data_IF_458660090218
#
_entry.id   IF_458660090218
#
_cell.length_a   1.000
_cell.length_b   1.000
_cell.length_c   1.000
_cell.angle_alpha   90.00
_cell.angle_beta   90.00
_cell.angle_gamma   90.00
#
_symmetry.space_group_name_H-M   'P 1'
#
loop_
_entity.id
_entity.type
_entity.pdbx_description
1 polymer ?
#
# COMPACT_ATOMS: atom_id res chain seq x y z
N UNK A 1 -9.36 14.61 -24.45
CA UNK A 1 -9.35 13.87 -25.78
C UNK A 1 -9.18 12.29 -25.58
N UNK A 2 -8.54 11.57 -24.71
CA UNK A 2 -8.48 10.45 -24.34
C UNK A 2 -9.95 10.00 -24.24
N UNK A 3 -10.56 10.33 -23.12
CA UNK A 3 -12.40 9.88 -23.11
C UNK A 3 -13.20 10.01 -23.99
N UNK A 4 -13.00 10.65 -25.11
CA UNK A 4 -13.74 11.20 -26.46
C UNK A 4 -13.55 9.89 -27.24
N UNK A 5 -12.20 9.66 -27.40
CA UNK A 5 -11.64 8.57 -28.25
C UNK A 5 -12.55 7.21 -27.67
N UNK A 6 -12.36 6.79 -26.34
CA UNK A 6 -12.74 5.45 -25.53
C UNK A 6 -14.84 5.78 -26.24
N UNK A 7 -15.30 6.99 -25.90
CA UNK A 7 -16.46 7.13 -26.45
C UNK A 7 -17.38 6.67 -27.84
N UNK A 8 -15.97 7.17 -28.31
CA UNK A 8 -16.85 7.06 -30.03
C UNK A 8 -16.13 5.19 -30.50
N UNK A 9 -15.22 4.53 -29.73
CA UNK A 9 -15.11 3.34 -29.91
C UNK A 9 -16.64 2.69 -29.35
N UNK A 10 -16.81 2.90 -28.41
CA UNK A 10 -18.06 1.99 -27.32
C UNK A 10 -19.30 2.57 -28.37
N UNK A 11 -19.29 3.86 -28.67
CA UNK A 11 -20.50 3.95 -29.79
C UNK A 11 -21.16 3.23 -31.21
N UNK A 12 -19.68 3.01 -31.49
CA UNK A 12 -19.02 2.52 -33.46
C UNK A 12 -19.22 0.83 -33.00
N UNK A 13 -18.48 0.45 -32.28
CA UNK A 13 -18.60 -1.39 -31.79
C UNK A 13 -18.35 -1.55 -30.85
N UNK A 14 -19.87 -1.25 -30.02
CA UNK A 14 -19.88 -1.81 -28.44
C UNK A 14 -19.98 -3.59 -28.22
N UNK A 15 -20.11 -4.36 -29.04
CA UNK A 15 -19.87 -5.56 -28.91
C UNK A 15 -18.26 -6.40 -29.36
N UNK A 16 -17.50 -5.38 -29.24
CA UNK A 16 -16.50 -6.03 -30.10
C UNK A 16 -15.30 -5.66 -28.54
N UNK A 17 -14.60 -6.65 -29.02
CA UNK A 17 -13.06 -7.11 -28.17
C UNK A 17 -12.26 -5.55 -27.93
N UNK A 18 -12.54 -4.84 -28.63
CA UNK A 18 -12.19 -3.04 -28.75
C UNK A 18 -12.55 -2.66 -27.28
N UNK A 19 -14.41 -3.22 -27.42
CA UNK A 19 -15.18 -2.27 -26.75
C UNK A 19 -14.98 -2.26 -25.09
N UNK A 20 -14.63 -3.65 -24.94
CA UNK A 20 -14.12 -4.55 -23.93
C UNK A 20 -13.13 -3.43 -23.08
N UNK A 21 -12.21 -3.82 -23.68
CA UNK A 21 -10.87 -2.67 -23.80
C UNK A 21 -11.02 -0.99 -23.37
N UNK A 22 -11.84 -0.50 -24.60
CA UNK A 22 -12.36 0.45 -23.76
C UNK A 22 -12.86 0.86 -22.64
N UNK A 23 -14.00 0.32 -22.35
CA UNK A 23 -14.68 -0.45 -20.98
C UNK A 23 -13.99 0.24 -19.96
N UNK A 24 -12.52 -0.89 -19.71
CA UNK A 24 -11.46 -0.99 -18.93
C UNK A 24 -10.51 0.46 -18.77
N UNK A 25 -10.50 0.79 -19.79
CA UNK A 25 -9.57 2.42 -19.48
C UNK A 25 -10.15 3.77 -19.12
N UNK A 26 -11.87 3.20 -19.78
CA UNK A 26 -12.36 4.23 -19.16
C UNK A 26 -12.54 4.30 -17.60
N UNK A 27 -13.20 2.89 -17.66
CA UNK A 27 -12.92 2.62 -15.97
C UNK A 27 -11.89 2.97 -15.15
N UNK A 28 -10.52 2.69 -15.36
CA UNK A 28 -9.52 3.61 -15.31
C UNK A 28 -9.47 4.72 -14.93
N UNK A 29 -9.73 6.03 -15.90
CA UNK A 29 -10.05 6.80 -15.56
C UNK A 29 -10.96 7.19 -14.86
N UNK A 30 -12.41 6.88 -14.61
CA UNK A 30 -12.97 7.40 -13.44
C UNK A 30 -12.56 7.32 -11.75
N UNK A 31 -11.94 5.60 -12.12
CA UNK A 31 -11.53 5.29 -10.55
C UNK A 31 -10.34 6.21 -10.19
N UNK A 32 -9.14 6.33 -11.06
CA UNK A 32 -7.90 6.73 -10.54
C UNK A 32 -8.01 8.34 -10.77
N UNK A 33 -8.48 8.99 -11.53
CA UNK A 33 -8.53 10.46 -12.40
C UNK A 33 -10.04 11.20 -11.34
N UNK A 34 -10.81 10.73 -11.74
CA UNK A 34 -12.33 11.41 -11.67
C UNK A 34 -13.00 11.07 -10.37
N UNK A 35 -12.35 10.04 -9.48
CA UNK A 35 -12.56 9.44 -8.07
C UNK A 35 -14.56 9.18 -8.31
N UNK A 36 -14.81 9.16 -9.34
CA UNK A 36 -16.23 8.47 -9.76
C UNK A 36 -16.63 6.67 -9.34
N UNK A 37 -16.22 6.26 -8.13
CA UNK A 37 -16.59 4.84 -8.08
C UNK A 37 -17.56 4.01 -8.75
N UNK A 38 -18.84 4.70 -8.33
CA UNK A 38 -19.83 4.00 -8.82
C UNK A 38 -19.76 3.94 -10.68
N UNK A 39 -19.31 4.93 -11.40
CA UNK A 39 -19.47 4.85 -12.77
C UNK A 39 -17.93 4.13 -12.80
N UNK A 40 -17.09 3.94 -12.10
CA UNK A 40 -15.60 3.22 -12.84
C UNK A 40 -16.02 1.41 -12.03
N UNK A 41 -17.25 1.33 -11.34
CA UNK A 41 -17.89 0.10 -10.68
C UNK A 41 -18.89 -0.38 -12.08
N UNK A 42 -19.26 0.20 -12.49
CA UNK A 42 -20.27 0.06 -13.82
C UNK A 42 -19.47 -0.63 -14.64
N UNK A 43 -18.52 0.21 -15.09
CA UNK A 43 -17.79 -0.11 -16.35
C UNK A 43 -16.58 -1.30 -16.54
N UNK A 44 -16.27 -1.57 -15.45
CA UNK A 44 -15.34 -3.13 -15.16
C UNK A 44 -16.45 -3.86 -15.42
N UNK A 45 -17.74 -3.70 -14.34
CA UNK A 45 -18.22 -4.74 -14.32
C UNK A 45 -19.01 -5.25 -16.00
N UNK A 46 -19.46 -4.22 -16.83
CA UNK A 46 -19.59 -4.49 -18.30
C UNK A 46 -18.63 -4.90 -19.09
N UNK A 47 -17.42 -4.77 -18.54
CA UNK A 47 -15.51 -4.85 -19.48
C UNK A 47 -15.91 -6.51 -19.11
N UNK A 48 -15.83 -6.63 -17.50
CA UNK A 48 -15.59 -8.38 -17.21
C UNK A 48 -16.72 -9.44 -18.13
N UNK A 49 -17.76 -8.52 -18.45
CA UNK A 49 -18.72 -9.61 -18.82
C UNK A 49 -18.82 -9.71 -20.71
N UNK A 50 -18.24 -9.11 -21.15
CA UNK A 50 -18.04 -8.97 -22.72
C UNK A 50 -16.64 -9.38 -22.91
N UNK A 51 -15.78 -9.40 -21.79
CA UNK A 51 -14.17 -9.59 -22.41
C UNK A 51 -13.89 -10.94 -22.50
N UNK A 52 -13.16 -11.43 -23.78
CA UNK A 52 -12.93 -12.82 -23.81
C UNK A 52 -11.59 -12.92 -23.51
N UNK A 53 -10.62 -12.29 -23.66
CA UNK A 53 -9.30 -12.21 -22.77
C UNK A 53 -9.31 -12.46 -21.55
N UNK A 54 -8.46 -13.91 -20.86
CA UNK A 54 -8.48 -13.83 -19.47
C UNK A 54 -7.67 -13.03 -18.51
N UNK A 55 -6.19 -12.47 -19.17
CA UNK A 55 -5.55 -10.99 -18.66
C UNK A 55 -6.51 -9.90 -18.05
N UNK A 56 -7.75 -9.63 -19.22
CA UNK A 56 -8.58 -8.58 -18.69
C UNK A 56 -9.49 -9.09 -17.70
N UNK A 57 -10.14 -9.75 -18.23
CA UNK A 57 -11.32 -10.74 -17.13
C UNK A 57 -10.60 -10.51 -15.66
N UNK A 58 -8.94 -11.12 -15.30
CA UNK A 58 -8.38 -10.83 -14.53
C UNK A 58 -7.96 -9.63 -13.61
N UNK A 59 -7.58 -8.73 -14.40
CA UNK A 59 -7.77 -7.58 -14.19
C UNK A 59 -8.95 -6.84 -13.95
N UNK A 60 -9.91 -6.77 -14.54
CA UNK A 60 -11.28 -6.46 -13.92
C UNK A 60 -11.71 -6.77 -12.59
N UNK A 61 -11.60 -8.17 -12.16
CA UNK A 61 -11.82 -8.69 -11.35
C UNK A 61 -11.23 -7.75 -10.22
N UNK A 62 -9.77 -7.88 -10.07
CA UNK A 62 -8.74 -7.49 -9.12
C UNK A 62 -9.61 -5.75 -8.96
N UNK A 63 -9.60 -5.03 -10.31
CA UNK A 63 -10.00 -3.80 -10.20
C UNK A 63 -11.66 -3.30 -9.79
N UNK A 64 -12.60 -4.56 -9.86
CA UNK A 64 -13.88 -4.73 -8.81
C UNK A 64 -13.73 -4.05 -7.73
N UNK A 65 -12.94 -5.24 -7.05
CA UNK A 65 -12.48 -5.40 -5.70
C UNK A 65 -11.82 -3.98 -4.89
N UNK A 66 -10.71 -3.49 -5.84
CA UNK A 66 -9.80 -2.30 -4.98
C UNK A 66 -11.31 -1.00 -5.13
N UNK A 67 -12.31 -0.88 -5.92
CA UNK A 67 -13.32 0.09 -6.06
C UNK A 67 -14.18 -0.30 -4.84
N UNK A 68 -14.90 -1.43 -4.56
CA UNK A 68 -15.12 -1.70 -3.22
C UNK A 68 -14.22 -1.39 -2.06
N UNK A 69 -12.94 -1.45 -2.39
CA UNK A 69 -11.95 -1.25 -0.93
C UNK A 69 -12.05 0.63 -1.19
N UNK A 70 -12.28 0.65 -1.93
CA UNK A 70 -12.27 2.33 -2.10
C UNK A 70 -13.34 2.88 -1.85
N UNK A 71 -14.30 1.98 -1.89
CA UNK A 71 -15.77 2.62 -0.85
C UNK A 71 -16.32 2.43 0.25
N UNK A 72 -15.02 1.70 0.96
CA UNK A 72 -15.23 0.83 2.20
C UNK A 72 -16.02 0.04 2.30
N UNK A 73 -16.48 -0.90 1.02
CA UNK A 73 -17.83 -2.07 1.15
C UNK A 73 -16.62 -3.35 1.03
N UNK A 74 -16.07 -3.73 2.24
CA UNK A 74 -15.10 -4.63 2.21
C UNK A 74 -16.37 -5.89 1.91
N UNK A 75 -17.39 -5.97 2.89
CA UNK A 75 -18.11 -7.18 2.20
C UNK A 75 -18.51 -7.09 0.74
N UNK A 76 -19.07 -7.10 0.14
CA UNK A 76 -19.01 -6.54 -1.31
C UNK A 76 -17.90 -7.31 -1.55
N UNK A 77 -16.93 -6.41 -1.52
CA UNK A 77 -15.78 -6.73 -2.45
C UNK A 77 -15.14 -8.99 -1.85
N UNK A 78 -15.35 -8.76 -0.60
CA UNK A 78 -14.96 -10.15 -0.43
C UNK A 78 -15.73 -11.09 -0.93
N UNK A 79 -17.15 -11.19 -1.32
CA UNK A 79 -18.16 -12.04 -1.62
C UNK A 79 -17.86 -12.10 -2.73
N UNK A 80 -17.89 -10.75 -3.87
CA UNK A 80 -16.95 -11.13 -5.42
C UNK A 80 -15.65 -11.52 -5.71
N UNK A 81 -14.89 -11.75 -4.70
CA UNK A 81 -13.38 -12.40 -4.68
C UNK A 81 -13.85 -13.67 -4.60
N UNK A 82 -14.49 -14.00 -3.11
CA UNK A 82 -14.69 -15.35 -3.37
C UNK A 82 -15.33 -16.30 -4.25
N UNK A 83 -17.04 -15.60 -5.05
CA UNK A 83 -16.85 -16.04 -6.18
C UNK A 83 -16.29 -16.11 -7.22
N UNK A 84 -15.63 -15.31 -7.33
CA UNK A 84 -14.74 -15.20 -8.61
C UNK A 84 -13.25 -16.34 -8.86
N UNK A 85 -12.96 -16.26 -7.19
CA UNK A 85 -11.91 -17.34 -7.07
C UNK A 85 -12.15 -18.65 -7.13
N UNK A 86 -13.69 -19.20 -6.60
CA UNK A 86 -14.06 -20.21 -6.89
C UNK A 86 -14.76 -20.77 -8.29
N UNK A 87 -14.25 -19.21 -9.60
CA UNK A 87 -14.62 -20.23 -10.76
C UNK A 87 -13.34 -20.26 -11.26
N UNK A 88 -12.17 -19.29 -11.11
CA UNK A 88 -11.00 -19.35 -12.10
C UNK A 88 -9.67 -19.83 -11.16
N UNK A 89 -9.51 -20.52 -9.77
CA UNK A 89 -8.75 -20.37 -9.08
C UNK A 89 -7.05 -19.71 -9.64
N UNK A 90 -7.09 -18.89 -9.81
CA UNK A 90 -6.21 -17.57 -9.71
C UNK A 90 -5.05 -16.83 -8.64
N UNK A 91 -4.33 -17.37 -8.49
CA UNK A 91 -3.50 -16.68 -7.71
C UNK A 91 -3.19 -15.36 -7.02
N UNK A 92 -3.53 -14.52 -7.88
CA UNK A 92 -3.86 -13.23 -7.73
C UNK A 92 -5.11 -12.64 -6.86
N UNK A 93 -6.21 -13.02 -7.43
CA UNK A 93 -7.35 -13.08 -6.46
C UNK A 93 -7.63 -13.38 -5.39
N UNK A 94 -6.95 -14.75 -4.58
CA UNK A 94 -6.83 -15.34 -3.24
C UNK A 94 -5.52 -14.07 -2.65
N UNK A 95 -4.61 -13.79 -3.47
CA UNK A 95 -3.60 -12.88 -2.75
C UNK A 95 -4.45 -11.53 -2.31
N UNK A 96 -5.41 -11.03 -3.14
CA UNK A 96 -6.46 -9.78 -3.29
C UNK A 96 -7.48 -10.07 -2.20
N UNK A 97 -7.52 -11.57 -1.78
CA UNK A 97 -8.56 -11.87 -0.42
C UNK A 97 -8.16 -11.67 0.55
N UNK A 98 -7.02 -12.31 0.58
CA UNK A 98 -6.27 -11.77 2.14
C UNK A 98 -5.96 -10.59 2.19
N UNK A 99 -5.32 -9.87 1.57
CA UNK A 99 -5.61 -7.92 1.82
C UNK A 99 -7.28 -7.52 1.91
N UNK A 100 -8.19 -7.88 1.42
CA UNK A 100 -9.32 -7.44 2.07
C UNK A 100 -10.06 -8.05 3.42
N UNK A 101 -9.46 -9.65 3.42
CA UNK A 101 -10.09 -10.16 5.26
C UNK A 101 -8.38 -8.80 5.80
N UNK A 102 -7.34 -8.71 5.87
CA UNK A 102 -6.82 -7.94 6.92
C UNK A 102 -7.63 -6.23 6.75
N UNK A 103 -7.48 -5.63 5.55
CA UNK A 103 -8.29 -4.33 5.87
C UNK A 103 -9.72 -4.20 6.31
N UNK A 104 -10.16 -5.44 6.79
CA UNK A 104 -11.74 -5.88 7.04
C UNK A 104 -11.54 -5.84 8.45
N UNK A 105 -10.19 -6.15 9.03
CA UNK A 105 -9.93 -6.13 10.54
C UNK A 105 -10.07 -7.90 11.47
N UNK A 106 -9.77 -8.25 9.98
CA UNK A 106 -9.67 -10.13 10.47
C UNK A 106 -8.37 -10.64 10.06
N UNK A 107 -7.03 -10.24 10.36
CA UNK A 107 -5.86 -11.25 10.35
C UNK A 107 -5.40 -12.60 10.97
N UNK A 108 -6.67 -13.03 11.53
CA UNK A 108 -7.13 -14.13 12.02
C UNK A 108 -7.05 -14.72 10.65
N UNK A 109 -8.15 -14.96 9.95
CA UNK A 109 -8.81 -15.60 8.58
C UNK A 109 -7.89 -15.43 7.72
N UNK A 110 -6.92 -13.47 7.33
CA UNK A 110 -5.98 -13.76 6.52
C UNK A 110 -5.08 -14.58 6.94
N UNK A 111 -4.26 -14.10 8.30
CA UNK A 111 -3.27 -15.69 8.39
C UNK A 111 -3.26 -16.90 7.92
N UNK A 112 -4.56 -17.63 8.18
CA UNK A 112 -5.30 -18.73 7.67
C UNK A 112 -5.10 -19.55 6.72
N UNK A 113 -5.01 -18.28 5.78
CA UNK A 113 -5.24 -18.35 4.15
C UNK A 113 -3.65 -18.59 3.57
N UNK A 114 -3.13 -17.64 4.34
CA UNK A 114 -1.90 -17.40 4.13
C UNK A 114 -1.22 -18.50 4.29
N UNK A 115 -1.28 -19.18 5.45
CA UNK A 115 -0.80 -20.62 5.84
C UNK A 115 -1.23 -22.11 4.96
N UNK A 116 -2.37 -21.90 4.53
CA UNK A 116 -3.14 -22.78 3.71
C UNK A 116 -2.39 -22.70 2.57
N UNK A 117 -1.93 -21.44 1.94
CA UNK A 117 -1.35 -20.98 0.83
C UNK A 117 0.05 -22.02 0.56
N UNK A 118 0.70 -21.75 1.80
CA UNK A 118 1.89 -22.60 2.02
C UNK A 118 2.01 -23.93 1.67
N UNK A 119 0.97 -24.99 1.71
CA UNK A 119 0.59 -26.34 1.47
C UNK A 119 1.02 -26.91 -0.16
N UNK A 120 0.89 -25.36 -0.71
CA UNK A 120 0.51 -25.85 -2.54
C UNK A 120 1.52 -25.02 -3.25
N UNK A 121 1.79 -23.83 -2.42
CA UNK A 121 2.62 -23.24 -3.98
C UNK A 121 4.39 -23.34 -3.27
N UNK A 122 4.91 -22.98 -4.33
CA UNK A 122 6.43 -23.30 -4.15
C UNK A 122 7.25 -22.20 -4.07
N UNK A 123 8.36 -22.40 -4.00
CA UNK A 123 9.37 -20.99 -3.38
C UNK A 123 9.51 -20.31 -4.66
N UNK A 124 9.59 -20.55 -5.75
CA UNK A 124 9.68 -19.96 -6.81
C UNK A 124 8.64 -19.64 -7.60
N UNK A 125 7.25 -19.60 -6.78
CA UNK A 125 6.10 -18.68 -7.47
C UNK A 125 6.29 -17.15 -6.96
N UNK A 126 6.25 -16.04 -7.75
CA UNK A 126 6.50 -15.02 -7.61
C UNK A 126 5.79 -13.98 -6.54
N UNK A 127 4.81 -15.10 -5.73
CA UNK A 127 4.23 -14.49 -4.71
C UNK A 127 4.75 -15.25 -3.37
N UNK A 128 5.59 -16.03 -3.36
CA UNK A 128 6.22 -16.99 -2.42
C UNK A 128 6.32 -15.60 -1.11
N UNK A 129 7.51 -14.97 -1.91
CA UNK A 129 8.07 -14.04 -1.02
C UNK A 129 7.11 -12.84 -0.18
N UNK A 130 6.05 -12.14 -0.80
CA UNK A 130 5.38 -11.11 -0.83
C UNK A 130 4.56 -12.19 0.75
N UNK A 131 3.86 -13.30 0.04
CA UNK A 131 2.95 -14.03 1.38
C UNK A 131 4.24 -14.54 2.39
N UNK A 132 5.12 -14.93 2.53
CA UNK A 132 6.06 -15.06 3.79
C UNK A 132 6.35 -13.37 4.69
N UNK A 133 6.27 -12.49 3.25
CA UNK A 133 6.41 -11.52 4.16
C UNK A 133 5.50 -10.61 5.12
N UNK A 134 4.55 -10.87 4.29
CA UNK A 134 3.35 -10.41 5.10
C UNK A 134 2.86 -11.54 6.52
N UNK A 135 2.58 -13.22 6.32
CA UNK A 135 3.15 -13.82 7.36
C UNK A 135 3.63 -13.38 8.01
N UNK A 136 5.04 -13.17 8.35
CA UNK A 136 5.97 -12.89 9.32
C UNK A 136 5.10 -11.28 9.90
N UNK A 137 5.25 -10.21 9.04
CA UNK A 137 4.18 -9.41 9.42
C UNK A 137 3.04 -9.36 10.46
N UNK A 138 2.05 -10.10 9.96
CA UNK A 138 1.18 -10.56 11.14
C UNK A 138 1.78 -11.22 12.20
N UNK A 139 2.51 -12.12 12.13
CA UNK A 139 2.93 -12.79 13.27
C UNK A 139 3.28 -11.90 14.15
N UNK A 140 4.62 -10.76 13.84
CA UNK A 140 5.52 -10.17 14.63
C UNK A 140 4.03 -8.86 15.31
N UNK A 141 3.72 -8.59 14.50
CA UNK A 141 2.55 -7.58 15.58
C UNK A 141 0.86 -7.65 15.63
N UNK A 142 0.76 -9.32 15.63
CA UNK A 142 -0.58 -9.46 15.93
C UNK A 142 -0.43 -10.60 17.01
N UNK A 143 0.33 -11.42 16.14
CA UNK A 143 0.30 -12.83 16.83
C UNK A 143 0.90 -13.55 18.09
N UNK A 144 2.16 -12.32 18.21
CA UNK A 144 2.88 -12.49 19.49
C UNK A 144 2.49 -11.35 20.58
N UNK A 145 1.71 -10.65 20.37
CA UNK A 145 1.39 -9.39 21.47
C UNK A 145 0.29 -9.72 21.90
N UNK A 146 0.01 -9.08 23.27
CA UNK A 146 -1.13 -9.07 24.14
C UNK A 146 -2.34 -8.86 23.20
N UNK A 147 -3.40 -8.94 24.00
CA UNK A 147 -4.91 -8.51 23.65
C UNK A 147 -5.10 -7.48 23.07
N UNK A 148 -4.60 -6.22 24.00
CA UNK A 148 -4.44 -4.72 23.94
C UNK A 148 -3.88 -4.80 22.98
N UNK A 149 -2.72 -5.04 22.66
CA UNK A 149 -1.72 -5.02 21.01
C UNK A 149 -2.61 -5.62 19.62
N UNK A 150 -3.03 -6.59 20.29
CA UNK A 150 -3.97 -6.86 18.65
C UNK A 150 -4.81 -6.18 18.76
N UNK A 151 -5.47 -5.55 19.97
CA UNK A 151 -7.18 -4.10 18.97
C UNK A 151 -5.72 -2.85 18.63
N UNK A 152 -5.04 -2.76 18.87
CA UNK A 152 -3.95 -1.80 18.40
C UNK A 152 -3.76 -1.95 16.93
N UNK A 153 -2.98 -3.00 16.87
CA UNK A 153 -2.89 -3.53 15.35
C UNK A 153 -4.08 -3.46 14.69
N UNK A 154 -5.35 -4.19 14.96
CA UNK A 154 -6.50 -3.47 13.79
C UNK A 154 -6.39 -2.63 13.82
N UNK A 155 -6.74 -1.43 14.25
CA UNK A 155 -7.02 0.10 14.66
C UNK A 155 -5.72 0.51 13.72
N UNK A 156 -4.28 -0.20 13.64
CA UNK A 156 -3.48 0.03 12.29
C UNK A 156 -3.69 -0.22 10.94
N UNK A 157 -4.47 -1.35 11.02
CA UNK A 157 -5.25 -2.02 9.60
C UNK A 157 -6.58 -1.07 9.56
N UNK A 158 -7.20 -0.87 9.85
CA UNK A 158 -7.84 0.13 10.02
C UNK A 158 -7.47 1.53 9.31
N UNK A 159 -6.93 2.23 9.86
CA UNK A 159 -5.74 3.43 9.29
C UNK A 159 -5.32 3.08 7.71
N UNK A 160 -4.76 2.05 7.72
CA UNK A 160 -4.37 1.33 6.37
C UNK A 160 -5.36 1.30 5.41
N UNK A 161 -6.58 0.80 5.61
CA UNK A 161 -7.86 0.76 4.80
C UNK A 161 -8.42 1.77 4.21
N UNK A 162 -8.76 3.38 5.41
CA UNK A 162 -8.67 4.41 5.56
C UNK A 162 -7.21 4.91 3.91
N UNK A 163 -6.48 5.01 4.03
CA UNK A 163 -5.67 5.62 2.80
C UNK A 163 -5.94 4.69 1.91
N UNK A 164 -6.26 3.54 1.76
CA UNK A 164 -6.77 2.63 0.52
C UNK A 164 -8.27 3.36 -0.36
N UNK A 165 -9.07 4.11 0.50
CA UNK A 165 -10.11 4.98 0.72
C UNK A 165 -9.80 6.21 0.25
N UNK A 166 -8.83 6.80 0.14
CA UNK A 166 -7.81 8.52 0.31
C UNK A 166 -8.60 8.94 1.62
N UNK A 167 -9.02 8.32 2.21
CA UNK A 167 -9.60 9.25 3.51
C UNK A 167 -8.01 9.55 4.46
N UNK A 168 -6.74 10.47 3.92
CA UNK A 168 -5.49 11.00 4.49
C UNK A 168 -5.54 10.91 5.86
N UNK A 169 -6.41 12.19 5.80
CA UNK A 169 -6.83 13.00 7.02
C UNK A 169 -7.41 11.83 8.36
N UNK A 170 -8.41 11.32 8.10
CA UNK A 170 -8.93 10.02 9.20
C UNK A 170 -8.12 9.16 9.45
N UNK A 171 -7.06 8.90 8.18
CA UNK A 171 -5.80 7.54 8.67
C UNK A 171 -4.95 8.25 9.77
N UNK A 172 -4.79 9.51 9.09
CA UNK A 172 -3.63 10.66 10.34
C UNK A 172 -4.27 10.42 11.53
N UNK A 173 -5.39 10.87 12.07
CA UNK A 173 -6.31 11.31 13.28
C UNK A 173 -6.12 10.00 13.86
N UNK A 174 -6.61 8.60 12.92
CA UNK A 174 -6.85 7.72 13.56
C UNK A 174 -5.48 6.85 14.35
N UNK A 175 -4.23 7.69 13.37
CA UNK A 175 -2.93 6.62 14.01
C UNK A 175 -2.35 7.50 15.00
N UNK A 176 -2.74 8.86 15.07
CA UNK A 176 -2.70 9.87 16.42
C UNK A 176 -3.29 9.32 17.47
N UNK A 177 -4.37 8.92 17.39
CA UNK A 177 -5.41 8.41 19.10
C UNK A 177 -4.55 7.05 19.12
N UNK A 178 -4.33 6.29 18.32
CA UNK A 178 -3.48 5.30 18.59
C UNK A 178 -2.48 5.38 19.21
N UNK A 179 -1.31 6.20 18.84
CA UNK A 179 -0.03 6.59 19.27
C UNK A 179 -0.21 7.37 20.72
N UNK A 180 -0.94 7.94 20.83
CA UNK A 180 -1.58 8.63 22.20
C UNK A 180 -1.81 7.87 23.43
N UNK A 181 -2.55 7.01 22.79
CA UNK A 181 -3.34 6.12 24.11
C UNK A 181 -2.92 4.24 23.66
N UNK A 182 -1.52 4.61 23.42
CA UNK A 182 -0.95 3.09 23.41
C UNK A 182 0.46 3.19 23.51
N UNK A 183 0.85 2.02 24.51
CA UNK A 183 2.05 2.08 25.12
C UNK A 183 2.76 0.87 24.71
N UNK A 184 2.24 0.33 23.50
CA UNK A 184 2.69 -1.28 23.32
C UNK A 184 4.14 -0.67 22.62
N UNK A 185 5.59 -1.33 22.80
CA UNK A 185 6.93 -1.27 22.15
C UNK A 185 7.06 -1.52 20.98
N UNK A 186 6.03 -2.91 20.08
CA UNK A 186 6.90 -3.01 19.53
C UNK A 186 5.85 -2.47 18.37
N UNK A 187 4.48 -2.35 18.39
CA UNK A 187 3.71 -1.73 17.43
C UNK A 187 3.39 -0.21 17.43
N UNK A 188 4.44 0.61 18.38
CA UNK A 188 4.49 1.94 18.15
C UNK A 188 5.87 2.77 16.99
N UNK A 189 7.00 2.22 16.89
CA UNK A 189 7.84 2.46 16.10
C UNK A 189 6.99 1.94 14.69
N UNK A 190 6.27 1.43 14.02
CA UNK A 190 5.26 0.99 12.92
C UNK A 190 4.44 2.21 12.95
N UNK A 191 3.85 2.37 13.68
CA UNK A 191 2.85 3.64 13.84
C UNK A 191 3.28 5.11 13.22
N UNK A 192 4.48 5.35 14.20
CA UNK A 192 5.19 6.58 13.82
C UNK A 192 6.09 6.35 12.57
N UNK A 193 6.31 5.35 12.10
CA UNK A 193 6.70 5.34 10.74
C UNK A 193 5.62 5.34 9.61
N UNK A 194 4.20 5.17 9.70
CA UNK A 194 3.48 5.26 8.97
C UNK A 194 3.12 6.83 9.16
N UNK A 195 2.71 6.98 10.19
CA UNK A 195 2.22 8.57 10.22
C UNK A 195 2.98 9.87 9.85
N UNK A 196 4.62 9.24 9.79
CA UNK A 196 5.92 10.16 9.84
C UNK A 196 5.38 10.37 7.71
N UNK A 197 5.19 8.82 7.10
CA UNK A 197 5.12 9.20 5.45
C UNK A 197 3.68 10.04 5.51
N UNK A 198 2.54 9.53 6.19
CA UNK A 198 1.04 10.68 5.82
C UNK A 198 1.99 11.98 5.76
N UNK A 199 1.99 12.76 6.93
CA UNK A 199 2.79 14.07 7.16
C UNK A 199 3.53 14.38 6.38
N UNK A 200 4.69 13.44 6.22
CA UNK A 200 5.29 14.31 4.07
C UNK A 200 4.25 14.49 3.09
N UNK A 201 3.38 13.75 3.13
CA UNK A 201 2.23 13.49 1.92
C UNK A 201 1.42 14.68 2.42
N UNK A 202 1.35 15.37 3.44
CA UNK A 202 0.45 16.18 3.81
C UNK A 202 1.45 17.71 4.14
N UNK A 203 2.68 17.69 3.37
CA UNK A 203 3.41 18.35 3.51
C UNK A 203 3.49 19.43 5.08
N UNK A 204 3.15 18.18 5.79
CA UNK A 204 3.59 18.99 7.48
C UNK A 204 4.92 18.62 7.63
N UNK A 205 6.38 18.68 7.63
CA UNK A 205 7.54 17.79 7.51
C UNK A 205 8.02 18.43 8.49
N UNK A 206 7.64 19.49 9.78
CA UNK A 206 8.45 19.48 11.18
C UNK A 206 7.98 18.54 11.98
N UNK A 207 6.11 18.20 11.76
CA UNK A 207 5.40 17.14 12.37
C UNK A 207 6.18 15.55 12.24
N UNK A 208 6.43 15.87 10.88
CA UNK A 208 6.68 14.23 10.16
C UNK A 208 8.63 14.00 10.79
N UNK A 209 9.34 15.14 11.10
CA UNK A 209 10.65 15.04 11.38
C UNK A 209 10.56 14.53 12.83
N UNK A 210 9.48 15.07 13.75
CA UNK A 210 8.90 14.74 15.37
C UNK A 210 8.86 13.65 15.32
N UNK A 211 7.83 12.75 14.11
CA UNK A 211 7.67 11.39 14.15
C UNK A 211 8.65 10.77 13.81
N UNK A 212 9.93 11.30 13.04
CA UNK A 212 10.55 10.48 12.42
C UNK A 212 11.95 10.16 13.75
N UNK A 213 12.29 10.90 14.33
CA UNK A 213 12.89 11.45 15.94
C UNK A 213 12.86 10.02 16.65
N UNK A 214 11.50 9.67 16.75
CA UNK A 214 10.89 9.10 17.72
C UNK A 214 11.24 7.23 17.22
N UNK A 215 11.55 7.39 16.16
CA UNK A 215 12.29 5.94 15.83
C UNK A 215 13.73 5.25 15.86
N UNK A 216 14.51 6.34 16.20
CA UNK A 216 15.32 6.44 16.70
C UNK A 216 15.96 4.61 18.25
N UNK A 217 16.61 3.77 17.99
CA UNK A 217 16.84 2.96 18.78
C UNK A 217 15.71 1.31 18.29
N UNK A 218 15.24 1.92 17.17
CA UNK A 218 13.81 1.15 16.85
C UNK A 218 14.53 0.27 15.76
N UNK A 219 13.53 -0.82 15.17
CA UNK A 219 14.08 -1.61 13.85
C UNK A 219 13.93 -0.76 12.56
N UNK A 220 13.46 0.68 12.61
CA UNK A 220 13.10 1.49 11.80
C UNK A 220 13.96 2.90 12.16
N UNK A 221 14.98 2.42 12.76
CA UNK A 221 16.06 3.63 12.73
C UNK A 221 16.97 4.66 11.31
N UNK A 222 17.17 3.55 10.97
CA UNK A 222 17.99 3.82 9.21
C UNK A 222 16.94 4.41 8.62
N UNK A 223 15.44 4.14 9.08
CA UNK A 223 14.33 4.47 7.52
C UNK A 223 14.09 6.20 7.87
N UNK A 224 14.17 6.08 9.52
CA UNK A 224 13.81 7.37 10.02
C UNK A 224 14.75 8.44 9.87
N UNK A 225 16.00 7.69 9.58
CA UNK A 225 17.32 8.75 9.31
C UNK A 225 17.27 9.54 8.38
N UNK A 226 16.74 8.10 7.02
CA UNK A 226 17.17 8.74 5.63
C UNK A 226 15.99 9.62 5.11
N UNK A 227 14.94 8.90 5.53
CA UNK A 227 13.70 10.14 5.13
C UNK A 227 13.83 11.35 5.99
N UNK A 228 14.73 11.68 7.28
CA UNK A 228 14.89 12.83 7.96
C UNK A 228 15.85 13.99 6.69
N UNK A 229 16.69 13.19 6.51
CA UNK A 229 17.78 13.52 5.24
C UNK A 229 17.29 14.18 3.95
N UNK A 230 16.10 13.58 3.45
CA UNK A 230 15.76 13.64 2.05
C UNK A 230 14.87 15.04 2.63
N UNK A 231 13.57 14.76 3.16
CA UNK A 231 13.53 16.12 4.11
C UNK A 231 14.02 16.90 3.97
N UNK A 232 15.16 16.85 4.49
CA UNK A 232 15.93 18.55 4.55
C UNK A 232 16.54 19.06 2.95
N UNK A 233 17.03 18.02 2.30
CA UNK A 233 17.09 17.70 1.16
C UNK A 233 15.71 18.57 0.00
N UNK A 234 15.29 17.98 0.30
CA UNK A 234 14.51 18.16 -1.20
C UNK A 234 13.12 19.22 -0.81
N UNK A 235 12.61 19.82 0.95
CA UNK A 235 11.38 20.19 1.08
C UNK A 235 12.37 21.40 1.64
N UNK A 236 13.36 21.44 2.15
CA UNK A 236 13.77 22.45 3.16
C UNK A 236 15.30 23.04 2.35
N UNK A 237 15.36 22.67 1.23
CA UNK A 237 16.76 23.07 0.74
C UNK A 237 18.19 23.39 1.37
N UNK A 238 18.47 22.11 2.62
CA UNK A 238 19.42 22.08 3.49
C UNK A 238 20.31 21.45 2.70
N UNK A 239 20.73 20.97 2.13
CA UNK A 239 21.99 19.82 2.01
C UNK A 239 22.75 19.78 2.81
N UNK A 240 23.32 20.83 4.05
CA UNK A 240 24.04 20.76 4.99
C UNK A 240 23.85 20.08 5.88
N UNK A 241 22.34 19.98 6.11
CA UNK A 241 21.72 19.14 7.21
C UNK A 241 21.35 17.33 6.59
N UNK A 242 21.64 17.23 5.59
CA UNK A 242 20.24 16.50 5.13
C UNK A 242 22.05 15.56 4.41
N UNK A 243 23.40 16.32 4.44
CA UNK A 243 24.42 15.50 4.74
C UNK A 243 24.48 14.90 6.16
N UNK A 244 23.98 15.48 7.12
CA UNK A 244 24.70 14.92 8.21
C UNK A 244 24.02 13.57 8.78
N UNK A 245 22.94 13.54 8.18
CA UNK A 245 21.42 12.56 8.56
C UNK A 245 22.13 11.22 7.71
N UNK A 246 22.69 11.82 6.19
CA UNK A 246 23.32 10.39 5.12
C UNK A 246 24.66 9.96 6.10
N UNK A 247 25.72 10.86 6.58
CA UNK A 247 26.23 10.22 7.14
C UNK A 247 26.46 9.70 8.19
N UNK A 248 25.48 9.69 8.98
CA UNK A 248 25.11 8.89 10.38
C UNK A 248 24.35 7.35 9.43
N UNK A 249 23.76 7.19 8.70
CA UNK A 249 23.99 6.00 8.19
C UNK A 249 24.81 5.51 7.74
N UNK A 250 25.76 5.58 7.32
CA UNK A 250 27.48 5.27 7.34
C UNK A 250 28.05 4.74 7.80
N UNK A 251 28.08 5.86 9.25
CA UNK A 251 28.74 5.58 10.11
C UNK A 251 27.94 4.68 11.37
N UNK A 252 26.82 5.23 11.89
CA UNK A 252 26.12 4.16 12.68
C UNK A 252 25.13 2.65 12.23
N UNK A 253 25.13 2.64 10.59
CA UNK A 253 24.00 2.08 10.39
C UNK A 253 24.72 1.22 9.30
N UNK A 254 26.09 0.68 9.30
CA UNK A 254 27.12 0.05 8.01
C UNK A 254 26.11 -1.37 7.46
N UNK A 255 25.71 -1.93 8.06
CA UNK A 255 24.86 -3.38 7.86
C UNK A 255 23.11 -2.68 7.18
N UNK A 256 22.67 -1.54 7.40
CA UNK A 256 21.63 -1.33 6.85
C UNK A 256 21.64 -1.57 5.20
N UNK A 257 20.50 -2.15 4.38
CA UNK A 257 20.34 -2.00 3.10
C UNK A 257 20.36 -0.79 2.41
N UNK A 258 20.30 0.20 2.97
CA UNK A 258 20.25 1.86 2.67
C UNK A 258 22.05 1.87 2.47
N UNK A 259 23.08 1.55 3.09
CA UNK A 259 23.92 2.18 3.37
C UNK A 259 25.10 2.49 1.84
N UNK A 260 24.63 1.39 0.40
CA UNK A 260 25.46 1.23 -0.64
C UNK A 260 24.41 2.55 -1.45
N UNK A 261 23.37 2.33 -1.10
CA UNK A 261 22.49 3.89 -2.17
C UNK A 261 22.90 4.90 -1.55
N UNK A 262 22.97 5.39 -0.63
CA UNK A 262 23.53 6.46 0.35
C UNK A 262 24.94 6.76 0.40
N UNK A 263 25.74 6.01 0.11
CA UNK A 263 27.31 6.10 -0.51
C UNK A 263 27.50 6.69 -2.11
N UNK A 264 26.16 5.84 -2.87
CA UNK A 264 26.33 6.39 -4.04
C UNK A 264 25.79 7.82 -4.41
N UNK A 265 24.84 8.49 -3.92
CA UNK A 265 23.32 9.66 -3.91
C UNK A 265 24.91 10.60 -2.40
N UNK A 266 25.56 10.16 -2.17
CA UNK A 266 26.57 11.21 -1.38
C UNK A 266 27.49 11.53 -2.66
N UNK A 267 28.26 10.60 -3.14
CA UNK A 267 29.54 10.55 -4.21
C UNK A 267 28.65 11.85 -5.21
N UNK A 268 27.83 11.61 -5.49
CA UNK A 268 26.77 12.28 -6.72
C UNK A 268 26.24 13.92 -5.99
N UNK A 269 26.15 14.18 -5.23
CA UNK A 269 26.11 15.67 -4.46
C UNK A 269 27.40 16.18 -4.48
N UNK A 270 28.55 15.49 -3.96
CA UNK A 270 29.99 15.70 -4.22
C UNK A 270 30.53 16.49 -5.14
N UNK A 271 30.10 15.37 -6.59
CA UNK A 271 30.44 15.68 -7.84
C UNK A 271 29.54 16.41 -8.37
N UNK A 272 28.47 17.08 -8.21
CA UNK A 272 27.93 18.23 -8.64
C UNK A 272 28.30 19.27 -8.05
N UNK A 273 29.02 19.50 -6.61
CA UNK A 273 29.43 20.93 -5.84
C UNK A 273 30.69 21.70 -6.27
N UNK A 274 31.44 20.45 -7.59
CA UNK A 274 32.64 20.96 -8.12
C UNK A 274 31.91 21.32 -9.46
N UNK A 275 31.11 21.97 -10.09
CA UNK A 275 30.67 22.01 -11.23
C UNK A 275 30.15 23.65 -10.70
#
# INVERSE_FOLDING_TARGET
YSLSIYDSVLTSIPESAIACEAEFRLAEIQYRVMEDFDKALNLYKSSLSKCRSKTLKEQNILRIADVHLAKGDFISSIKFLDSSYSIHDIPEIKNKLIEMYLFSGLPDTALTMINNSFKTIIPTNKYFNDLMELRDFINHYYVKIDAEGKEVFKNYLRSESLLKQRKIFEANQLLEYIQNNNNNEIISPLISLRRSIILIRLKKYNEALSQLSTLNGSIYSDRGIIMSGQIYEQFYGDPSKALEYYMRIINDYSDSIFSEPIRYHLRKIKNNEKI
#
